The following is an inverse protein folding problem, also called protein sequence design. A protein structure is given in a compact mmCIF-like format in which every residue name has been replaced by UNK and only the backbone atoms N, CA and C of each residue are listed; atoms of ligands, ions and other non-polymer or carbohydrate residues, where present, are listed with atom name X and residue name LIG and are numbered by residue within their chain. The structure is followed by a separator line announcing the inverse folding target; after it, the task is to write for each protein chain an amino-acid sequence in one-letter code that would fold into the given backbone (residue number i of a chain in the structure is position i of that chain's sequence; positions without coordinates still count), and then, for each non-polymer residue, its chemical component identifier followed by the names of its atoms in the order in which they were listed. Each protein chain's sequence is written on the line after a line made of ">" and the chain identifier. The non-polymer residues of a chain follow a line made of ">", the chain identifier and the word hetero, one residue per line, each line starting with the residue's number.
data_IF_370126746787
#
_entry.id   IF_370126746787
#
_cell.length_a   1.000
_cell.length_b   1.000
_cell.length_c   1.000
_cell.angle_alpha   90.00
_cell.angle_beta   90.00
_cell.angle_gamma   90.00
#
_symmetry.space_group_name_H-M   'P 1'
#
loop_
_entity.id
_entity.type
_entity.pdbx_description
1 polymer ?
#
# COMPACT_ATOMS: atom_id res chain seq x y z
N UNK A 1 18.85 -16.69 -2.04
CA UNK A 1 17.89 -16.02 -3.29
C UNK A 1 17.72 -14.46 -3.58
N UNK A 2 18.56 -13.85 -4.56
CA UNK A 2 18.62 -12.19 -5.12
C UNK A 2 17.87 -12.36 -6.18
N UNK A 3 16.67 -12.01 -6.25
CA UNK A 3 16.38 -10.86 -6.99
C UNK A 3 16.66 -9.57 -7.69
N UNK A 4 17.22 -9.50 -8.79
CA UNK A 4 17.78 -8.12 -9.08
C UNK A 4 16.50 -7.30 -10.00
N UNK A 5 15.68 -6.85 -9.45
CA UNK A 5 14.51 -5.37 -9.68
C UNK A 5 15.57 -4.64 -10.35
N UNK A 6 14.66 -3.17 -11.36
CA UNK A 6 15.01 -2.07 -11.27
C UNK A 6 15.36 -1.19 -10.27
N UNK A 7 16.72 -0.46 -10.29
CA UNK A 7 16.80 -0.03 -8.70
C UNK A 7 15.90 1.28 -8.62
N UNK A 8 15.74 1.85 -10.08
CA UNK A 8 14.57 3.30 -10.01
C UNK A 8 13.27 3.32 -9.47
N UNK A 9 12.63 2.08 -10.25
CA UNK A 9 11.26 1.69 -9.31
C UNK A 9 11.11 1.22 -7.61
N UNK A 10 12.55 0.10 -7.46
CA UNK A 10 12.88 0.51 -6.24
C UNK A 10 12.64 2.03 -5.31
N UNK A 11 13.24 2.64 -5.75
CA UNK A 11 13.49 3.69 -4.88
C UNK A 11 12.03 4.73 -4.78
N UNK A 12 11.52 4.59 -5.84
CA UNK A 12 9.84 5.33 -6.46
C UNK A 12 9.09 4.30 -5.52
N UNK A 13 8.94 3.44 -5.25
CA UNK A 13 8.22 2.67 -4.38
C UNK A 13 7.95 2.47 -2.81
N UNK A 14 9.41 3.07 -2.86
CA UNK A 14 10.16 2.51 -1.40
C UNK A 14 9.59 4.11 -0.99
N UNK A 15 9.54 5.49 -1.85
CA UNK A 15 9.48 7.08 -1.53
C UNK A 15 7.84 6.79 -1.64
N UNK A 16 6.85 5.85 -2.22
CA UNK A 16 5.88 6.30 -2.09
C UNK A 16 5.33 5.69 -1.46
N UNK A 17 5.63 4.45 -0.04
CA UNK A 17 5.53 3.70 0.74
C UNK A 17 5.69 4.73 2.44
N UNK A 18 6.75 5.94 1.58
CA UNK A 18 6.72 6.81 2.94
C UNK A 18 5.95 7.57 2.97
N UNK A 19 5.54 8.16 2.14
CA UNK A 19 4.14 9.20 1.82
C UNK A 19 3.14 8.10 2.41
N UNK A 20 2.82 6.71 2.10
CA UNK A 20 1.62 6.75 2.41
C UNK A 20 1.98 6.12 3.87
N UNK A 21 2.96 6.23 4.51
CA UNK A 21 3.33 5.49 6.09
C UNK A 21 2.79 7.31 6.61
N UNK A 22 3.52 8.28 6.30
CA UNK A 22 2.98 9.86 6.71
C UNK A 22 1.61 9.85 6.75
N UNK A 23 0.93 9.55 5.85
CA UNK A 23 -0.43 9.99 5.16
C UNK A 23 -0.78 8.91 6.53
N UNK A 24 -0.95 7.96 6.50
CA UNK A 24 -1.34 6.88 7.57
C UNK A 24 -1.69 7.51 9.02
N UNK A 25 0.18 8.30 9.28
CA UNK A 25 -0.09 8.52 10.43
C UNK A 25 -0.76 9.75 10.71
N UNK A 26 -0.99 10.98 9.73
CA UNK A 26 -1.88 11.97 9.77
C UNK A 26 -2.86 11.65 10.06
N UNK A 27 -3.62 10.77 9.35
CA UNK A 27 -5.05 9.80 9.84
C UNK A 27 -5.44 9.57 10.62
N UNK A 28 -3.94 8.85 11.39
CA UNK A 28 -4.24 8.30 12.87
C UNK A 28 -4.37 9.57 13.70
N UNK A 29 -3.52 11.00 13.73
CA UNK A 29 -3.32 12.03 14.89
C UNK A 29 -4.78 12.37 14.52
N UNK A 30 -5.43 12.56 13.60
CA UNK A 30 -6.82 13.20 13.26
C UNK A 30 -7.96 12.41 13.86
N UNK A 31 -8.04 11.02 13.60
CA UNK A 31 -9.01 10.38 14.22
C UNK A 31 -8.89 10.41 15.97
N UNK A 32 -7.58 10.05 16.27
CA UNK A 32 -7.00 10.02 17.70
C UNK A 32 -7.58 11.57 18.60
N UNK A 33 -7.25 12.67 17.66
CA UNK A 33 -8.08 13.83 17.92
C UNK A 33 -9.12 14.24 18.21
N UNK A 34 -10.41 14.05 16.85
CA UNK A 34 -11.50 14.12 17.21
C UNK A 34 -12.08 12.76 18.07
N UNK A 35 -12.03 11.78 18.60
CA UNK A 35 -12.11 11.04 19.68
C UNK A 35 -11.87 11.28 20.56
N UNK A 36 -10.85 12.12 21.09
CA UNK A 36 -10.81 12.97 22.00
C UNK A 36 -11.57 13.97 22.69
N UNK A 37 -11.75 14.67 21.31
CA UNK A 37 -12.56 15.89 21.76
C UNK A 37 -13.98 15.74 21.63
N UNK A 38 -14.42 14.66 21.07
CA UNK A 38 -16.35 14.24 21.45
C UNK A 38 -16.55 14.02 22.70
N UNK A 39 -15.89 13.15 23.25
CA UNK A 39 -15.94 12.71 24.13
C UNK A 39 -17.03 11.16 24.34
N UNK A 40 -16.97 10.80 23.11
CA UNK A 40 -17.83 9.81 23.18
C UNK A 40 -17.26 9.12 21.75
N UNK A 41 -17.33 7.63 21.32
CA UNK A 41 -16.61 6.37 20.75
C UNK A 41 -17.80 6.87 19.36
N UNK A 42 -17.56 7.57 18.87
CA UNK A 42 -18.77 7.77 17.50
C UNK A 42 -17.65 6.73 16.89
N UNK A 43 -18.26 5.41 16.47
CA UNK A 43 -17.63 4.44 15.59
C UNK A 43 -17.35 5.29 14.02
N UNK A 44 -17.50 6.12 13.57
CA UNK A 44 -16.56 6.94 12.42
C UNK A 44 -15.68 7.51 13.28
N UNK A 45 -15.42 7.95 14.03
CA UNK A 45 -13.75 8.64 14.13
C UNK A 45 -13.08 7.01 14.74
N UNK A 46 -13.45 6.37 15.22
CA UNK A 46 -12.71 4.86 15.75
C UNK A 46 -12.11 4.43 14.41
N UNK A 47 -13.16 4.53 13.07
CA UNK A 47 -12.61 3.67 12.20
C UNK A 47 -11.53 4.52 11.47
N UNK A 48 -11.76 5.67 11.50
CA UNK A 48 -10.38 6.54 10.80
C UNK A 48 -9.35 6.50 11.57
N UNK A 49 -9.30 6.36 13.45
CA UNK A 49 -8.29 6.16 13.76
C UNK A 49 -7.28 4.30 13.48
N UNK A 50 -8.54 3.41 13.16
CA UNK A 50 -7.84 2.21 12.91
C UNK A 50 -7.73 2.16 11.42
N UNK A 51 -8.29 2.41 10.67
CA UNK A 51 -7.81 2.46 9.36
C UNK A 51 -6.24 3.18 8.86
N UNK A 52 -5.64 4.70 9.69
CA UNK A 52 -4.97 5.34 9.85
C UNK A 52 -3.37 4.07 9.96
N UNK A 53 -4.16 3.64 11.48
CA UNK A 53 -2.57 2.38 11.83
C UNK A 53 -2.67 1.38 11.11
N UNK A 54 -3.65 0.94 10.33
CA UNK A 54 -3.66 -0.17 9.10
C UNK A 54 -2.59 0.21 7.83
N UNK A 55 -2.95 1.09 7.51
CA UNK A 55 -2.12 2.47 6.26
C UNK A 55 -0.50 2.12 7.01
N UNK A 56 -0.02 2.58 8.48
CA UNK A 56 0.81 2.54 8.10
C UNK A 56 1.56 1.05 8.50
N UNK A 57 0.74 0.31 9.18
CA UNK A 57 1.11 -1.34 9.18
C UNK A 57 1.90 -1.96 7.24
N UNK A 58 0.73 -1.74 6.66
CA UNK A 58 1.00 -1.89 4.78
C UNK A 58 2.30 -1.41 4.89
N UNK A 59 2.31 0.00 4.89
CA UNK A 59 3.65 0.79 4.52
C UNK A 59 4.75 0.40 5.29
N UNK A 60 4.66 -0.07 6.31
CA UNK A 60 6.00 -0.79 7.19
C UNK A 60 6.34 -2.37 6.45
N UNK A 61 5.12 -2.99 6.06
CA UNK A 61 5.60 -4.33 5.07
C UNK A 61 6.15 -4.09 4.28
N UNK A 62 5.66 -2.73 3.06
CA UNK A 62 6.26 -2.64 2.22
C UNK A 62 7.31 -2.36 2.12
N UNK A 63 8.01 -1.83 2.89
CA UNK A 63 9.47 -1.53 3.31
C UNK A 63 10.41 -2.90 3.10
N UNK A 64 10.06 -4.00 4.01
CA UNK A 64 10.56 -4.98 4.12
C UNK A 64 10.07 -6.23 2.90
N UNK A 65 9.32 -6.24 2.00
CA UNK A 65 8.96 -6.85 0.96
C UNK A 65 9.60 -7.05 -0.72
N UNK A 66 10.34 -6.42 -0.65
CA UNK A 66 11.01 -6.34 -1.68
C UNK A 66 12.32 -7.23 -2.40
N UNK A 67 12.31 -8.49 -1.55
CA UNK A 67 13.09 -9.47 -2.08
C UNK A 67 12.66 -10.55 -2.47
N UNK A 68 11.38 -11.06 -2.90
CA UNK A 68 11.08 -12.08 -2.85
C UNK A 68 9.68 -11.40 -3.58
N UNK A 69 9.08 -12.33 -4.77
CA UNK A 69 8.28 -12.14 -5.92
C UNK A 69 6.80 -12.41 -5.36
N UNK A 70 6.80 -13.55 -3.96
CA UNK A 70 5.43 -13.57 -4.00
C UNK A 70 4.94 -12.76 -2.69
N UNK A 71 6.03 -11.91 -1.75
CA UNK A 71 5.73 -11.17 -1.00
C UNK A 71 5.18 -9.40 -1.34
N UNK A 72 5.73 -9.53 -2.90
CA UNK A 72 4.90 -8.32 -3.03
C UNK A 72 3.30 -8.24 -3.75
N UNK A 73 3.66 -9.55 -4.55
CA UNK A 73 1.91 -10.17 -4.05
C UNK A 73 1.45 -9.62 -3.40
N UNK A 74 1.58 -10.00 -1.94
CA UNK A 74 0.65 -9.83 -0.86
C UNK A 74 0.86 -8.18 -0.21
N UNK A 75 1.69 -7.91 -0.70
CA UNK A 75 1.48 -6.18 -0.49
C UNK A 75 0.44 -5.42 -1.34
N UNK A 76 0.53 -6.16 -2.41
CA UNK A 76 0.07 -5.31 -3.65
C UNK A 76 -1.32 -5.85 -3.24
N UNK A 77 -1.96 -6.67 -3.11
CA UNK A 77 -2.96 -7.33 -2.26
C UNK A 77 -3.70 -6.33 -0.74
N UNK A 78 -2.50 -5.93 -0.06
CA UNK A 78 -2.85 -5.04 0.98
C UNK A 78 -3.34 -3.45 0.87
N UNK A 79 -2.35 -3.20 -0.47
CA UNK A 79 -2.24 -1.85 -0.79
C UNK A 79 -3.76 -1.87 -1.92
N UNK A 80 -3.99 -2.52 -2.24
CA UNK A 80 -5.54 -2.88 -2.72
C UNK A 80 -6.76 -2.62 -2.22
N UNK A 81 -6.71 -3.15 -1.17
CA UNK A 81 -7.55 -2.96 0.26
C UNK A 81 -7.38 -1.55 0.84
N UNK A 82 -6.43 -1.10 0.90
CA UNK A 82 -6.28 0.12 1.37
C UNK A 82 -6.93 1.01 0.56
N UNK A 83 -7.27 0.51 -0.59
CA UNK A 83 -7.70 1.43 -2.02
C UNK A 83 -9.05 1.31 -2.10
N UNK A 84 -9.53 0.09 -1.13
CA UNK A 84 -11.22 -0.06 -1.67
C UNK A 84 -11.27 0.49 -0.35
N UNK A 85 -11.07 0.02 1.08
CA UNK A 85 -11.52 0.87 2.44
C UNK A 85 -11.42 2.68 2.13
N UNK A 86 -10.92 2.86 1.09
CA UNK A 86 -10.50 4.35 0.76
C UNK A 86 -11.46 4.79 0.23
N UNK A 87 -12.19 4.34 -0.53
CA UNK A 87 -12.95 4.63 -1.77
C UNK A 87 -14.67 4.39 -0.88
N UNK A 88 -14.66 3.03 -0.16
CA UNK A 88 -15.53 3.49 0.73
C UNK A 88 -15.92 4.69 2.17
N UNK A 89 -14.53 4.80 2.36
CA UNK A 89 -14.91 6.10 3.43
C UNK A 89 -15.28 7.20 2.41
N UNK A 90 -14.81 7.52 1.64
CA UNK A 90 -15.11 8.38 0.80
C UNK A 90 -16.52 8.91 0.09
N UNK A 91 -16.96 7.38 0.07
CA UNK A 91 -18.52 7.65 -0.70
C UNK A 91 -19.49 7.79 0.82
N UNK A 92 -18.87 6.78 1.96
CA UNK A 92 -19.66 7.43 3.44
C UNK A 92 -19.83 8.93 3.36
N UNK A 93 -18.67 9.55 3.28
CA UNK A 93 -18.55 10.77 3.92
C UNK A 93 -19.69 11.88 2.87
N UNK A 94 -19.57 11.07 1.53
CA UNK A 94 -20.23 11.98 0.45
C UNK A 94 -22.10 11.77 0.71
N UNK A 95 -22.34 10.71 1.14
CA UNK A 95 -24.01 10.33 1.29
C UNK A 95 -24.05 10.71 3.05
N UNK A 96 -23.45 11.20 3.70
CA UNK A 96 -23.64 11.89 5.11
C UNK A 96 -23.96 13.21 4.99
N UNK A 97 -23.02 13.70 4.04
CA UNK A 97 -22.97 15.14 4.32
C UNK A 97 -24.00 15.83 2.67
N UNK A 98 -24.46 14.87 2.07
CA UNK A 98 -25.40 15.19 1.07
C UNK A 98 -24.41 15.81 -0.13
N UNK A 99 -25.39 15.88 -1.34
CA UNK A 99 -24.76 16.55 -2.66
C UNK A 99 -25.22 17.85 -2.23
N UNK A 100 -24.17 18.56 -1.36
CA UNK A 100 -23.81 20.18 -1.61
C UNK A 100 -23.57 20.78 -0.02
N UNK A 101 -23.84 20.09 0.75
CA UNK A 101 -23.17 20.94 2.16
C UNK A 101 -21.54 20.57 2.54
N UNK A 102 -21.00 20.84 1.74
CA UNK A 102 -19.54 20.79 2.01
C UNK A 102 -18.90 21.99 2.61
N UNK A 103 -19.02 22.22 3.95
CA UNK A 103 -18.83 23.53 5.19
C UNK A 103 -16.94 23.34 4.76
N UNK A 104 -16.58 24.22 3.77
CA UNK A 104 -15.79 23.96 3.19
C UNK A 104 -14.49 24.52 4.65
N UNK A 105 -15.10 25.04 5.63
CA UNK A 105 -13.86 25.91 6.82
C UNK A 105 -13.59 24.66 8.02
N UNK A 106 -14.54 23.92 8.32
CA UNK A 106 -13.80 22.54 9.03
C UNK A 106 -13.62 21.00 8.13
N UNK A 107 -14.38 20.85 7.41
CA UNK A 107 -14.65 19.44 7.18
C UNK A 107 -13.90 19.12 5.69
N UNK A 108 -13.29 20.54 5.24
CA UNK A 108 -12.89 20.30 3.75
C UNK A 108 -10.95 19.59 3.73
N UNK A 109 -10.44 20.16 4.86
CA UNK A 109 -8.88 19.24 5.29
C UNK A 109 -9.00 17.61 5.14
N UNK A 110 -9.77 17.27 5.83
CA UNK A 110 -10.13 15.99 5.51
C UNK A 110 -10.16 15.08 4.19
N UNK A 111 -10.87 16.07 3.17
CA UNK A 111 -11.39 15.48 2.06
C UNK A 111 -9.96 15.99 0.63
N UNK A 112 -9.19 16.53 1.28
CA UNK A 112 -7.94 16.69 0.32
C UNK A 112 -7.52 15.57 0.77
N UNK A 113 -7.22 15.42 1.93
CA UNK A 113 -5.95 14.50 2.46
C UNK A 113 -6.82 13.16 1.93
N UNK A 114 -8.06 12.93 1.88
CA UNK A 114 -8.10 11.20 1.33
C UNK A 114 -7.90 11.69 -0.41
N UNK A 115 -8.37 12.70 -1.24
CA UNK A 115 -8.36 12.66 -2.39
C UNK A 115 -6.24 12.18 -3.03
N UNK A 116 -5.86 12.83 -1.56
CA UNK A 116 -4.56 12.92 -2.01
C UNK A 116 -3.73 11.31 -1.20
N UNK A 117 -4.42 10.65 -0.33
CA UNK A 117 -4.35 9.38 -0.21
C UNK A 117 -4.40 8.20 -1.17
N UNK A 118 -5.93 8.43 -2.00
CA UNK A 118 -6.32 7.90 -2.50
C UNK A 118 -4.99 7.76 -4.06
N UNK A 119 -4.40 8.86 -4.40
CA UNK A 119 -4.00 9.25 -5.68
C UNK A 119 -2.27 8.38 -5.57
N UNK A 120 -1.89 8.64 -4.03
CA UNK A 120 -0.33 7.69 -3.53
C UNK A 120 -0.79 6.14 -3.47
N UNK A 121 -2.00 5.86 -3.11
CA UNK A 121 -2.51 4.23 -2.98
C UNK A 121 -2.73 3.73 -4.55
N UNK A 122 -3.03 4.49 -5.44
CA UNK A 122 -2.91 4.35 -6.97
C UNK A 122 -1.60 4.10 -7.81
N UNK A 123 -0.76 4.83 -7.04
CA UNK A 123 0.42 4.97 -7.44
C UNK A 123 1.25 3.73 -7.11
N UNK A 124 1.38 3.26 -5.58
CA UNK A 124 1.94 2.21 -5.05
C UNK A 124 1.46 1.16 -5.82
N UNK A 125 -0.01 1.04 -6.29
CA UNK A 125 -0.35 -0.24 -6.36
C UNK A 125 0.26 -0.22 -8.40
N UNK A 126 -0.02 0.79 -9.39
CA UNK A 126 0.84 0.59 -10.42
C UNK A 126 2.05 0.47 -10.49
N UNK A 127 3.10 1.06 -10.03
CA UNK A 127 4.39 1.78 -9.63
C UNK A 127 4.70 0.02 -8.99
N UNK A 128 3.91 -0.75 -7.96
CA UNK A 128 3.97 -2.14 -7.58
C UNK A 128 4.16 -2.97 -8.75
N UNK A 129 2.99 -3.40 -9.47
CA UNK A 129 2.89 -4.28 -10.58
C UNK A 129 4.02 -3.99 -11.24
N UNK A 130 4.24 -2.75 -12.26
CA UNK A 130 5.42 -2.78 -12.99
C UNK A 130 6.70 -3.15 -12.70
N UNK A 131 6.96 -2.90 -11.08
CA UNK A 131 7.83 -3.35 -10.50
C UNK A 131 8.02 -4.94 -10.53
N UNK A 132 6.87 -5.73 -10.09
CA UNK A 132 7.04 -7.30 -10.34
C UNK A 132 6.89 -7.59 -10.94
N UNK A 133 6.47 -6.96 -12.63
CA UNK A 133 6.81 -7.21 -13.86
C UNK A 133 8.25 -7.25 -14.07
N UNK A 134 8.95 -6.28 -13.80
CA UNK A 134 11.00 -5.97 -13.84
C UNK A 134 11.61 -7.54 -13.17
N UNK A 135 10.82 -8.13 -12.07
CA UNK A 135 11.90 -9.37 -11.69
C UNK A 135 12.39 -10.20 -12.42
N UNK A 136 12.82 -10.44 -13.45
CA UNK A 136 13.59 -11.55 -13.77
C UNK A 136 14.23 -12.60 -12.46
N UNK A 137 13.26 -13.62 -13.17
CA UNK A 137 14.26 -15.20 -12.56
C UNK A 137 15.59 -14.93 -12.97
N UNK A 138 16.62 -14.85 -12.27
CA UNK A 138 18.02 -15.87 -12.67
C UNK A 138 18.21 -17.09 -12.05
N UNK A 139 18.51 -18.27 -12.32
CA UNK A 139 17.99 -19.68 -11.88
C UNK A 139 19.70 -19.55 -11.18
N UNK A 140 19.78 -19.88 -9.91
CA UNK A 140 21.13 -19.97 -9.08
C UNK A 140 21.84 -20.79 -9.57
N UNK A 141 22.94 -20.81 -10.11
CA UNK A 141 23.92 -21.60 -10.70
C UNK A 141 24.40 -23.24 -10.15
N UNK A 142 23.53 -23.46 -8.99
CA UNK A 142 23.42 -24.71 -8.28
C UNK A 142 22.28 -25.48 -9.32
N UNK A 143 21.55 -24.78 -10.34
CA UNK A 143 20.23 -26.09 -10.84
C UNK A 143 20.87 -25.67 -12.04
N UNK A 144 21.86 -25.47 -12.52
CA UNK A 144 23.09 -26.08 -13.63
C UNK A 144 23.52 -26.87 -13.76
N UNK A 145 24.59 -26.70 -12.63
CA UNK A 145 25.10 -28.13 -12.37
C UNK A 145 24.00 -29.48 -12.24
N UNK A 146 23.07 -29.56 -11.64
CA UNK A 146 22.15 -30.47 -11.61
C UNK A 146 21.44 -31.01 -13.12
N UNK A 147 21.25 -29.88 -13.93
CA UNK A 147 20.57 -30.18 -14.96
C UNK A 147 21.35 -30.67 -16.05
N UNK A 148 23.10 -30.36 -15.89
CA UNK A 148 24.10 -30.64 -16.89
C UNK A 148 24.43 -31.89 -16.20
N UNK A 149 24.30 -32.49 -15.03
CA UNK A 149 24.85 -34.48 -14.21
C UNK A 149 23.62 -34.95 -15.19
N UNK A 150 22.31 -34.46 -15.29
CA UNK A 150 21.16 -35.22 -15.87
C UNK A 150 21.12 -35.60 -17.27
N UNK A 151 21.81 -34.68 -18.42
CA UNK A 151 22.19 -34.66 -19.57
C UNK A 151 22.72 -35.45 -20.21
N UNK A 152 23.31 -36.23 -19.84
CA UNK A 152 24.41 -37.33 -20.38
C UNK A 152 24.26 -38.68 -20.18
N UNK A 153 22.87 -38.83 -20.77
CA UNK A 153 22.44 -40.52 -20.57
C UNK A 153 21.43 -40.55 -21.48
N UNK A 154 21.42 -40.34 -22.98
CA UNK A 154 21.38 -41.45 -23.98
C UNK A 154 21.69 -41.45 -24.89
N UNK A 155 22.84 -41.73 -25.29
CA UNK A 155 23.34 -41.83 -26.95
C UNK A 155 23.45 -43.78 -26.91
N UNK A 156 22.03 -44.46 -27.89
CA UNK A 156 22.71 -45.39 -28.45
C UNK A 156 21.66 -44.91 -29.77
#
# INVERSE_FOLDING_TARGET
>A
MKIFGNKYLFYALSGLNTLLFISGLSILIIGLYECAKSNDAYWYNTSFAVFGGFMMVVAIYGFFTYSKAELISLYLSAVAIVGSFHISFSLGILLENGPGNIDMNSKSAPIILLSLVGAIVISCFTIGLIYRNTLHYKPTLNDRSISLQGGSFIRY
#
